data_IF_990696881080
#
_entry.id   IF_990696881080
#
_cell.length_a   1.000
_cell.length_b   1.000
_cell.length_c   1.000
_cell.angle_alpha   90.00
_cell.angle_beta   90.00
_cell.angle_gamma   90.00
#
_symmetry.space_group_name_H-M   'P 1'
#
loop_
_entity.id
_entity.type
_entity.pdbx_description
1 polymer ?
#
# COMPACT_ATOMS: atom_id res chain seq x y z
N UNK A 1 27.25 1.17 6.00
CA UNK A 1 26.31 0.24 5.63
C UNK A 1 25.39 -0.12 4.35
N UNK A 2 25.37 -0.80 3.65
CA UNK A 2 24.38 -0.97 2.49
C UNK A 2 22.77 -0.38 2.82
N UNK A 3 22.25 0.69 2.12
CA UNK A 3 21.44 0.99 2.27
C UNK A 3 20.44 0.00 1.67
N UNK A 4 19.11 -0.18 2.83
CA UNK A 4 18.24 -1.01 2.40
C UNK A 4 16.98 -1.10 1.00
N UNK A 5 17.13 -2.54 0.18
CA UNK A 5 16.52 -2.58 -0.93
C UNK A 5 14.73 -2.16 -0.78
N UNK A 6 14.16 -2.44 0.16
CA UNK A 6 12.60 -1.74 0.73
C UNK A 6 12.95 -1.07 1.78
N UNK A 7 12.43 -0.25 1.78
CA UNK A 7 11.78 0.79 3.33
C UNK A 7 10.32 1.00 2.68
N UNK A 8 9.99 1.02 4.17
CA UNK A 8 8.50 1.60 4.76
C UNK A 8 8.31 2.57 5.31
N UNK A 9 7.77 3.53 5.33
CA UNK A 9 7.19 4.94 5.85
C UNK A 9 5.88 4.69 6.51
N UNK A 10 5.88 5.02 8.06
CA UNK A 10 4.02 4.88 7.96
C UNK A 10 3.97 6.32 8.77
N UNK A 11 2.91 7.14 8.78
CA UNK A 11 2.87 7.80 10.06
C UNK A 11 1.52 8.10 9.58
N UNK A 12 0.93 9.26 10.96
CA UNK A 12 -0.63 8.95 11.39
C UNK A 12 -1.57 10.20 10.45
N UNK A 13 -2.53 9.66 10.06
CA UNK A 13 -3.39 11.10 9.18
C UNK A 13 -3.15 12.44 9.67
N UNK A 14 -3.12 12.56 11.01
CA UNK A 14 -3.51 13.52 12.12
C UNK A 14 -1.89 14.78 11.82
N UNK A 15 -0.58 14.08 11.14
CA UNK A 15 0.12 14.56 11.18
C UNK A 15 0.76 15.90 10.34
N UNK A 16 1.22 17.15 10.92
CA UNK A 16 1.76 18.01 9.85
C UNK A 16 1.92 17.68 8.36
N UNK A 17 1.50 18.84 7.95
CA UNK A 17 1.50 18.86 6.31
C UNK A 17 3.03 19.29 5.63
N UNK A 18 3.51 18.11 5.46
CA UNK A 18 4.87 18.33 4.53
C UNK A 18 4.93 19.02 2.83
N UNK A 19 5.54 19.15 2.53
CA UNK A 19 5.75 20.40 1.17
C UNK A 19 4.99 19.59 -0.37
N UNK A 20 4.47 20.16 -1.10
CA UNK A 20 3.81 19.89 -1.90
C UNK A 20 4.42 20.67 -3.19
N UNK A 21 4.73 20.14 -4.30
CA UNK A 21 4.74 20.70 -5.71
C UNK A 21 3.58 22.02 -6.16
N UNK A 22 4.02 22.64 -6.92
CA UNK A 22 2.78 23.56 -7.69
C UNK A 22 1.61 22.82 -8.56
N UNK A 23 2.30 21.80 -9.01
CA UNK A 23 1.68 20.50 -9.95
C UNK A 23 1.02 19.84 -9.45
N UNK A 24 1.32 19.38 -8.13
CA UNK A 24 0.04 18.76 -7.17
C UNK A 24 -0.78 19.69 -6.03
N UNK A 25 -0.24 21.11 -5.60
CA UNK A 25 -1.52 22.07 -5.58
C UNK A 25 -2.42 22.04 -6.55
N UNK A 26 -2.31 22.46 -7.87
CA UNK A 26 -3.14 22.79 -8.93
C UNK A 26 -4.30 21.25 -9.39
N UNK A 27 -3.02 19.86 -9.52
CA UNK A 27 -4.26 18.94 -9.41
C UNK A 27 -5.25 18.43 -8.00
N UNK A 28 -5.12 18.80 -7.07
CA UNK A 28 -5.63 18.70 -5.98
C UNK A 28 -6.88 19.61 -6.26
N UNK A 29 -6.78 20.82 -6.58
CA UNK A 29 -8.14 22.07 -6.55
C UNK A 29 -9.10 20.99 -7.48
N UNK A 30 -8.93 20.10 -8.17
CA UNK A 30 -9.62 19.24 -8.83
C UNK A 30 -10.60 18.30 -8.09
N UNK A 31 -10.18 18.27 -6.68
CA UNK A 31 -10.64 17.09 -6.01
C UNK A 31 -11.41 17.64 -5.22
N UNK A 32 -12.55 17.01 -4.73
CA UNK A 32 -13.52 17.10 -3.08
C UNK A 32 -12.12 17.38 -2.22
N UNK A 33 -12.41 18.15 -0.78
CA UNK A 33 -12.26 19.12 -0.38
C UNK A 33 -11.45 17.53 0.71
N UNK A 34 -12.10 16.67 1.12
CA UNK A 34 -11.57 15.31 1.56
C UNK A 34 -10.87 14.78 0.69
N UNK A 35 -10.74 14.50 -0.46
CA UNK A 35 -9.95 13.56 -1.79
C UNK A 35 -9.03 14.89 -1.40
N UNK A 36 -8.89 16.02 -1.62
CA UNK A 36 -7.74 16.92 -1.90
C UNK A 36 -6.52 16.78 -1.13
N UNK A 37 -7.56 17.00 0.58
CA UNK A 37 -6.65 16.98 1.84
C UNK A 37 -5.95 15.36 1.77
N UNK A 38 -6.53 14.23 1.62
CA UNK A 38 -5.99 12.67 1.63
C UNK A 38 -4.75 13.13 0.21
N UNK A 39 -4.90 13.22 -0.22
CA UNK A 39 -3.93 13.82 -1.49
C UNK A 39 -2.87 14.07 -1.30
N UNK A 40 -3.02 15.62 -1.21
CA UNK A 40 -2.01 16.52 -0.53
C UNK A 40 -0.91 15.81 0.90
N UNK A 41 -1.81 15.56 2.05
CA UNK A 41 -1.06 14.79 2.76
C UNK A 41 0.19 13.60 2.50
N UNK A 42 -0.70 12.80 1.54
CA UNK A 42 0.32 11.79 0.98
C UNK A 42 1.65 11.79 -0.06
N UNK A 43 1.18 12.59 -0.77
CA UNK A 43 1.97 13.40 -1.64
C UNK A 43 3.54 14.02 -0.59
N UNK A 44 3.18 14.98 -0.44
CA UNK A 44 3.96 15.93 0.98
C UNK A 44 4.60 14.79 1.53
N UNK A 45 3.93 13.61 2.24
CA UNK A 45 4.83 13.01 2.88
C UNK A 45 5.76 11.93 1.98
N UNK A 46 5.36 11.33 0.71
CA UNK A 46 6.22 10.72 -0.06
C UNK A 46 7.18 11.52 -0.45
N UNK A 47 7.19 12.75 -1.05
CA UNK A 47 8.10 13.60 -1.03
C UNK A 47 9.53 13.35 0.28
N UNK A 48 8.67 14.14 1.31
CA UNK A 48 9.82 14.06 2.38
C UNK A 48 10.60 12.45 2.79
N UNK A 49 9.41 11.45 2.89
CA UNK A 49 10.59 10.28 2.72
C UNK A 49 11.51 9.73 1.91
N UNK A 50 11.17 9.84 0.50
CA UNK A 50 12.33 10.29 -0.29
C UNK A 50 13.41 10.74 -0.12
N UNK A 51 13.18 12.21 -0.20
CA UNK A 51 13.99 12.99 0.11
C UNK A 51 14.94 12.47 0.97
N UNK A 52 14.44 12.26 2.29
CA UNK A 52 15.54 11.57 3.31
C UNK A 52 16.33 10.18 2.86
N UNK A 53 15.97 9.75 2.12
CA UNK A 53 16.64 8.38 1.35
C UNK A 53 17.98 8.81 0.34
N UNK A 54 17.41 10.26 -0.67
CA UNK A 54 18.62 10.30 -1.64
C UNK A 54 19.14 11.33 -1.01
N UNK A 55 18.61 12.06 0.34
CA UNK A 55 19.53 13.25 1.07
C UNK A 55 19.21 14.52 0.10
N UNK A 56 18.36 14.96 -0.37
CA UNK A 56 18.02 16.19 -1.17
C UNK A 56 16.62 16.75 -0.66
N UNK A 57 16.40 17.68 -0.79
CA UNK A 57 15.06 19.14 -0.72
C UNK A 57 13.57 18.10 -1.08
N UNK A 58 12.73 17.95 -0.18
CA UNK A 58 11.80 17.46 -0.95
C UNK A 58 10.94 17.68 -2.03
N UNK A 59 11.34 18.98 -2.69
CA UNK A 59 10.76 19.52 -3.93
C UNK A 59 11.48 18.75 -5.06
N UNK A 60 12.39 18.74 -5.09
CA UNK A 60 13.59 18.16 -6.31
C UNK A 60 13.60 16.45 -5.89
N UNK A 61 12.43 15.94 -5.81
CA UNK A 61 12.15 14.66 -5.70
C UNK A 61 11.28 14.29 -6.69
N UNK A 62 11.51 13.85 -8.16
CA UNK A 62 11.47 13.71 -9.56
C UNK A 62 9.95 12.49 -9.10
N UNK A 63 9.02 13.41 -8.34
CA UNK A 63 7.60 12.28 -8.38
C UNK A 63 6.43 12.97 -9.21
N UNK A 64 6.07 12.31 -9.86
CA UNK A 64 4.77 12.04 -10.85
C UNK A 64 3.77 11.37 -10.61
N UNK A 65 2.96 12.18 -9.89
CA UNK A 65 1.37 11.23 -9.26
C UNK A 65 0.20 12.05 -9.62
N UNK A 66 -0.43 12.27 -10.68
CA UNK A 66 -1.56 12.84 -10.95
C UNK A 66 -2.71 11.82 -10.31
N UNK A 67 -3.86 12.61 -9.74
CA UNK A 67 -4.75 11.97 -9.31
C UNK A 67 -5.36 10.79 -10.25
N UNK A 68 -5.66 9.54 -9.50
CA UNK A 68 -6.21 8.51 -10.09
C UNK A 68 -5.06 7.53 -10.57
N UNK A 69 -4.07 8.07 -10.89
CA UNK A 69 -2.66 7.06 -11.30
C UNK A 69 -2.36 6.69 -10.24
N UNK A 70 -1.01 5.57 -10.49
CA UNK A 70 -0.47 4.78 -9.67
C UNK A 70 1.32 6.70 -9.58
N UNK A 71 1.27 6.68 -8.39
CA UNK A 71 2.63 7.27 -8.17
C UNK A 71 3.83 6.74 -8.79
N UNK A 72 4.43 7.65 -9.48
CA UNK A 72 5.80 7.23 -10.38
C UNK A 72 7.42 7.97 -10.00
N UNK A 73 8.07 8.03 -9.70
CA UNK A 73 9.80 8.33 -9.89
C UNK A 73 10.65 8.21 -10.98
N UNK A 74 10.96 9.14 -11.47
CA UNK A 74 11.58 9.96 -12.36
C UNK A 74 13.04 9.48 -12.23
N UNK A 75 14.45 9.21 -13.14
CA UNK A 75 15.12 9.28 -13.21
C UNK A 75 16.27 8.13 -11.95
N UNK A 76 15.37 6.91 -12.08
CA UNK A 76 15.91 5.73 -10.91
C UNK A 76 16.06 6.48 -9.87
N UNK A 77 15.08 6.87 -9.46
CA UNK A 77 14.57 7.19 -8.32
C UNK A 77 14.11 5.61 -7.11
N UNK A 78 14.30 4.82 -8.24
CA UNK A 78 13.30 3.66 -7.21
C UNK A 78 11.96 3.81 -7.76
N UNK A 79 11.23 2.43 -7.03
CA UNK A 79 9.59 2.61 -7.34
C UNK A 79 8.71 3.37 -5.62
N UNK A 80 7.90 3.67 -5.96
CA UNK A 80 7.20 4.19 -4.98
C UNK A 80 5.26 3.40 -5.34
N UNK A 81 5.39 3.01 -3.86
CA UNK A 81 3.68 2.28 -3.50
C UNK A 81 3.03 3.45 -2.55
N UNK A 82 1.89 3.67 -2.52
CA UNK A 82 1.08 4.82 -1.35
C UNK A 82 -0.42 3.82 -1.13
N UNK A 83 -0.38 3.59 0.43
CA UNK A 83 -1.90 3.98 0.48
C UNK A 83 -2.24 4.38 1.76
N UNK A 84 -3.44 4.15 2.23
CA UNK A 84 -3.81 5.63 3.22
C UNK A 84 -5.28 5.03 3.45
N UNK A 85 -5.80 4.71 4.85
CA UNK A 85 -6.65 4.40 5.73
C UNK A 85 -7.15 5.72 6.32
N UNK A 86 -8.37 5.82 7.03
CA UNK A 86 -8.53 6.43 8.07
C UNK A 86 -7.66 7.36 9.13
N UNK A 87 -7.01 6.24 9.65
CA UNK A 87 -5.69 6.49 10.30
C UNK A 87 -4.62 6.82 10.29
N UNK A 88 -4.05 6.52 8.83
CA UNK A 88 -2.30 6.38 8.49
C UNK A 88 -2.68 6.36 7.37
N UNK A 89 -1.37 6.89 7.09
CA UNK A 89 -0.77 6.86 5.05
C UNK A 89 0.41 5.26 5.21
N UNK A 90 0.47 5.08 4.01
CA UNK A 90 1.78 4.14 4.09
C UNK A 90 2.37 4.70 2.76
N UNK A 91 3.59 4.56 2.46
CA UNK A 91 4.60 4.67 1.85
C UNK A 91 5.83 3.93 2.00
N UNK A 92 5.69 3.18 0.25
CA UNK A 92 6.38 2.05 0.55
C UNK A 92 7.73 2.27 -1.12
N UNK A 93 9.10 2.36 -0.69
CA UNK A 93 9.85 2.41 -1.32
C UNK A 93 10.95 1.40 -1.44
N UNK A 94 11.38 1.02 -2.84
CA UNK A 94 12.29 -0.10 -3.46
C UNK A 94 12.99 0.74 -4.46
N UNK A 95 14.06 -0.69 -4.72
CA UNK A 95 14.91 -0.59 -5.70
C UNK A 95 13.96 -1.10 -7.17
N UNK A 96 12.96 -1.96 -6.48
CA UNK A 96 12.34 -2.87 -7.57
C UNK A 96 11.02 -2.58 -7.66
N UNK A 97 9.87 -2.95 -8.48
CA UNK A 97 8.67 -2.89 -8.42
C UNK A 97 7.66 -3.50 -6.85
N UNK A 98 7.21 -2.75 -6.13
CA UNK A 98 6.17 -3.14 -5.29
C UNK A 98 4.83 -2.42 -5.22
N UNK A 99 3.78 -2.89 -4.43
CA UNK A 99 2.91 -2.72 -4.08
C UNK A 99 2.75 -2.33 -2.54
N UNK A 100 2.17 -1.47 -2.07
CA UNK A 100 1.49 -1.59 -0.06
C UNK A 100 0.37 -1.14 -0.12
N UNK A 101 0.01 -1.71 0.95
CA UNK A 101 -1.74 -1.63 1.71
C UNK A 101 -1.32 -1.43 3.42
N UNK A 102 -2.52 -0.26 3.37
CA UNK A 102 -2.53 -0.49 4.94
C UNK A 102 -4.20 -0.59 5.40
N UNK A 103 -4.46 -0.96 6.64
CA UNK A 103 -5.84 -0.83 7.36
C UNK A 103 -5.40 -0.63 8.53
N UNK A 104 -6.49 -0.13 9.52
CA UNK A 104 -6.43 -0.58 10.59
C UNK A 104 -7.04 -1.93 11.43
N UNK A 105 -6.18 -2.38 12.21
CA UNK A 105 -6.45 -3.53 12.76
C UNK A 105 -7.81 -3.90 13.47
N UNK A 106 -8.39 -2.58 13.77
CA UNK A 106 -9.63 -2.47 14.80
C UNK A 106 -10.88 -1.79 13.34
N UNK A 107 -10.87 -1.60 12.62
CA UNK A 107 -11.42 -1.63 11.44
C UNK A 107 -12.75 -2.27 11.24
N UNK A 108 -14.15 -1.64 11.27
CA UNK A 108 -15.26 -2.49 11.75
C UNK A 108 -15.65 -2.21 9.92
N UNK A 109 -15.91 -3.80 9.61
CA UNK A 109 -16.53 -3.80 8.28
C UNK A 109 -17.17 -5.11 8.20
N UNK A 110 -18.14 -5.71 7.07
CA UNK A 110 -18.68 -6.60 6.59
C UNK A 110 -17.99 -7.56 6.14
N UNK A 111 -17.41 -8.49 7.08
CA UNK A 111 -16.37 -9.74 6.26
C UNK A 111 -17.25 -10.54 5.63
N UNK A 112 -18.17 -10.84 5.83
CA UNK A 112 -19.05 -11.69 5.04
C UNK A 112 -19.02 -11.16 3.48
N UNK A 113 -19.61 -9.73 3.46
CA UNK A 113 -20.14 -8.85 1.93
C UNK A 113 -18.74 -8.74 1.05
N UNK A 114 -17.24 -8.63 1.75
CA UNK A 114 -16.39 -7.97 1.64
C UNK A 114 -15.91 -9.60 0.84
N UNK A 115 -15.86 -10.60 1.53
CA UNK A 115 -15.53 -12.19 1.04
C UNK A 115 -16.54 -12.21 -0.46
N UNK A 116 -17.99 -12.07 -0.24
CA UNK A 116 -18.35 -12.74 -1.44
C UNK A 116 -17.90 -11.62 -2.69
N UNK A 117 -18.37 -10.59 -2.69
CA UNK A 117 -17.75 -9.54 -3.37
C UNK A 117 -16.47 -9.36 -3.86
N UNK A 118 -15.68 -9.68 -3.53
CA UNK A 118 -14.01 -9.68 -3.90
C UNK A 118 -13.12 -10.65 -4.03
N UNK A 119 -13.79 -12.36 -3.02
CA UNK A 119 -12.84 -13.58 -3.36
C UNK A 119 -13.00 -14.25 -4.13
N UNK A 120 -12.15 -15.19 -4.97
CA UNK A 120 -12.76 -16.47 -5.50
C UNK A 120 -13.59 -17.62 -4.63
N UNK A 121 -14.38 -18.33 -5.77
CA UNK A 121 -14.91 -19.20 -4.97
C UNK A 121 -14.39 -20.41 -3.95
N UNK A 122 -13.05 -20.45 -4.49
CA UNK A 122 -12.29 -21.24 -3.74
C UNK A 122 -11.57 -20.86 -2.38
N UNK A 123 -11.32 -19.37 -2.53
CA UNK A 123 -11.40 -18.88 -1.00
C UNK A 123 -12.49 -18.84 -0.08
N UNK A 124 -13.67 -18.15 -0.98
CA UNK A 124 -14.90 -18.27 -0.18
C UNK A 124 -15.18 -19.78 0.87
N UNK A 125 -15.25 -20.54 -0.11
CA UNK A 125 -15.34 -22.08 0.56
C UNK A 125 -14.80 -22.42 1.89
N UNK A 126 -13.42 -22.18 1.27
CA UNK A 126 -12.45 -22.38 2.85
C UNK A 126 -12.84 -21.69 3.63
N UNK A 127 -12.93 -20.36 3.46
CA UNK A 127 -13.10 -19.37 4.53
C UNK A 127 -14.15 -19.05 5.09
N UNK A 128 -15.06 -19.09 4.84
CA UNK A 128 -16.76 -19.72 5.44
C UNK A 128 -17.40 -20.35 6.14
N UNK A 129 -15.65 -21.12 6.88
CA UNK A 129 -15.61 -22.43 7.89
C UNK A 129 -15.50 -21.71 9.08
N UNK A 130 -14.81 -20.37 9.03
CA UNK A 130 -14.36 -19.88 10.61
C UNK A 130 -15.43 -19.10 10.94
N UNK A 131 -15.32 -19.23 12.25
CA UNK A 131 -16.32 -18.28 13.31
C UNK A 131 -16.10 -16.60 12.76
N UNK A 132 -16.83 -15.72 13.03
CA UNK A 132 -16.96 -14.40 12.57
C UNK A 132 -15.83 -13.65 13.21
N UNK A 133 -15.07 -14.01 14.41
CA UNK A 133 -13.85 -12.57 14.63
C UNK A 133 -12.19 -13.68 13.85
N UNK A 134 -12.38 -14.59 14.03
CA UNK A 134 -11.28 -15.34 12.48
C UNK A 134 -11.14 -15.02 11.30
N UNK A 135 -12.86 -14.71 10.93
CA UNK A 135 -13.41 -14.56 9.48
C UNK A 135 -12.85 -13.16 9.42
N UNK A 136 -13.12 -12.10 10.14
CA UNK A 136 -12.15 -11.10 10.07
C UNK A 136 -11.09 -10.23 9.76
N UNK A 137 -10.65 -11.42 11.31
CA UNK A 137 -8.83 -11.15 10.84
C UNK A 137 -8.70 -11.58 9.57
N UNK A 138 -8.59 -12.56 9.13
CA UNK A 138 -8.28 -13.12 7.70
C UNK A 138 -9.23 -12.66 6.71
N UNK A 139 -9.68 -12.07 6.54
CA UNK A 139 -10.32 -11.27 5.34
C UNK A 139 -9.81 -10.17 5.55
N UNK A 140 -9.39 -9.41 6.27
CA UNK A 140 -8.62 -7.70 6.46
C UNK A 140 -7.28 -8.18 6.24
N UNK A 141 -6.31 -9.44 5.98
CA UNK A 141 -5.32 -9.62 5.99
C UNK A 141 -5.25 -10.30 4.24
N UNK A 142 -6.29 -11.03 4.03
CA UNK A 142 -6.48 -11.24 2.57
C UNK A 142 -6.62 -10.15 1.63
N UNK A 143 -7.89 -9.24 1.83
CA UNK A 143 -7.88 -7.68 1.78
C UNK A 143 -6.69 -6.72 1.02
N UNK A 144 -5.80 -7.08 2.35
CA UNK A 144 -4.78 -6.05 2.34
C UNK A 144 -3.59 -6.60 1.20
N UNK A 145 -3.23 -7.59 0.91
CA UNK A 145 -2.41 -8.94 0.41
C UNK A 145 -3.00 -8.99 -1.08
N UNK A 146 -4.37 -8.45 -1.28
CA UNK A 146 -4.75 -8.69 -2.76
C UNK A 146 -4.31 -7.07 -3.44
N UNK A 147 -5.37 -6.50 -2.38
CA UNK A 147 -4.62 -4.45 -2.59
C UNK A 147 -3.35 -4.35 -2.92
N UNK A 148 -2.47 -5.06 -2.22
CA UNK A 148 -1.14 -4.32 -2.17
C UNK A 148 -0.69 -5.11 -4.09
N UNK A 149 -1.13 -6.50 -3.85
CA UNK A 149 -0.92 -7.25 -4.96
C UNK A 149 -1.57 -6.12 -6.45
N UNK A 150 -2.72 -5.96 -6.22
CA UNK A 150 -3.17 -5.16 -7.34
C UNK A 150 -2.52 -4.05 -7.32
N UNK A 151 -1.83 -3.08 -6.55
CA UNK A 151 -1.23 -2.34 -6.92
C UNK A 151 0.46 -2.09 -7.49
N UNK A 152 0.93 -3.37 -7.03
CA UNK A 152 2.26 -3.92 -7.67
C UNK A 152 2.09 -4.42 -9.35
N UNK A 153 0.97 -4.29 -9.76
CA UNK A 153 0.58 -4.67 -11.01
C UNK A 153 0.02 -3.67 -11.98
N UNK A 154 -0.11 -2.60 -11.40
CA UNK A 154 -0.54 -1.55 -11.83
C UNK A 154 -1.84 -1.35 -12.38
N UNK A 155 -3.03 -2.36 -11.54
CA UNK A 155 -4.32 -2.41 -11.78
C UNK A 155 -5.02 -1.65 -11.57
N UNK A 156 -6.39 -0.99 -12.00
CA UNK A 156 -7.26 -0.09 -12.19
C UNK A 156 -8.66 -0.71 -12.13
N UNK A 157 -8.88 -1.95 -11.72
CA UNK A 157 -10.58 -2.54 -11.64
C UNK A 157 -10.42 -3.08 -10.23
N UNK A 158 -10.97 -2.93 -9.24
CA UNK A 158 -11.36 -3.64 -7.81
C UNK A 158 -11.94 -5.32 -8.09
N UNK A 159 -13.02 -4.96 -9.03
CA UNK A 159 -13.06 -6.05 -9.77
C UNK A 159 -12.26 -7.32 -9.99
N UNK A 160 -10.87 -7.18 -10.05
CA UNK A 160 -9.73 -8.07 -10.60
C UNK A 160 -9.20 -8.84 -9.56
N UNK A 161 -9.62 -8.30 -8.22
CA UNK A 161 -9.46 -8.95 -7.05
C UNK A 161 -9.61 -10.24 -6.96
N UNK A 162 -11.11 -10.43 -7.44
CA UNK A 162 -11.57 -11.90 -7.43
C UNK A 162 -10.64 -12.92 -8.39
N UNK A 163 -9.61 -12.38 -9.07
CA UNK A 163 -8.47 -13.21 -9.98
C UNK A 163 -6.92 -13.64 -8.84
N UNK A 164 -6.85 -13.00 -8.13
CA UNK A 164 -6.28 -12.75 -7.17
C UNK A 164 -6.30 -14.08 -6.19
N UNK A 165 -5.40 -14.80 -6.07
CA UNK A 165 -5.65 -16.39 -5.27
C UNK A 165 -4.30 -15.92 -4.21
N UNK A 166 -4.82 -15.80 -2.97
CA UNK A 166 -3.58 -15.50 -1.80
C UNK A 166 -3.45 -17.04 -1.11
N UNK A 167 -2.01 -17.54 -1.37
CA UNK A 167 -1.41 -18.79 -1.04
C UNK A 167 -0.58 -18.50 0.48
N UNK A 168 -1.64 -18.86 1.42
CA UNK A 168 -0.43 -18.54 3.33
C UNK A 168 0.67 -19.32 3.51
N UNK A 169 0.80 -20.76 2.59
CA UNK A 169 1.76 -21.61 3.29
C UNK A 169 2.95 -20.96 2.20
N UNK A 170 2.95 -20.37 1.06
CA UNK A 170 3.84 -20.29 0.37
C UNK A 170 4.40 -18.70 0.33
N UNK A 171 3.13 -17.79 1.00
CA UNK A 171 3.29 -16.62 0.82
C UNK A 171 3.74 -15.92 -0.64
N UNK A 172 2.69 -16.15 -0.94
CA UNK A 172 2.28 -15.96 -2.67
C UNK A 172 0.64 -15.44 -3.28
N UNK A 173 0.57 -14.72 -4.01
CA UNK A 173 -0.23 -14.31 -4.55
C UNK A 173 -0.46 -14.21 -6.09
N UNK A 174 -1.26 -15.78 -6.98
CA UNK A 174 -1.17 -16.06 -8.30
C UNK A 174 -2.79 -14.75 -8.52
N UNK A 175 -1.90 -14.05 -9.63
CA UNK A 175 -2.95 -13.96 -10.54
C UNK A 175 -3.65 -14.79 -11.77
N UNK A 176 -4.66 -15.18 -11.77
CA UNK A 176 -5.59 -16.44 -12.69
C UNK A 176 -5.77 -15.66 -14.11
N UNK A 177 -5.29 -14.29 -14.19
CA UNK A 177 -5.92 -14.01 -15.64
C UNK A 177 -4.52 -13.46 -16.40
N UNK A 178 -3.26 -12.96 -15.32
CA UNK A 178 -2.00 -13.04 -16.36
C UNK A 178 -1.03 -13.81 -15.95
N UNK A 179 -1.63 -15.29 -15.12
CA UNK A 179 -0.94 -16.39 -15.09
C UNK A 179 0.51 -16.06 -14.02
N UNK A 180 0.73 -14.81 -13.40
CA UNK A 180 1.61 -13.97 -12.83
C UNK A 180 1.39 -14.69 -11.53
N UNK A 181 2.84 -14.69 -10.57
CA UNK A 181 2.23 -15.09 -9.13
C UNK A 181 3.55 -13.68 -8.47
N UNK A 182 3.68 -13.32 -7.58
CA UNK A 182 3.92 -12.78 -6.61
C UNK A 182 4.25 -13.20 -5.57
N UNK A 183 5.26 -12.52 -4.53
CA UNK A 183 5.22 -12.89 -3.21
C UNK A 183 4.37 -11.38 -2.53
N UNK A 184 4.42 -12.16 -1.09
CA UNK A 184 3.99 -10.48 -0.04
C UNK A 184 4.29 -10.94 1.16
N UNK A 185 4.46 -9.94 1.79
CA UNK A 185 4.85 -9.70 3.53
C UNK A 185 3.63 -9.07 4.01
N UNK A 186 2.94 -9.90 5.33
CA UNK A 186 1.97 -9.23 5.83
C UNK A 186 2.67 -8.52 7.68
N UNK A 187 2.48 -7.57 7.79
CA UNK A 187 2.78 -7.45 9.40
C UNK A 187 1.49 -6.28 10.38
N UNK A 188 1.93 -7.07 11.38
CA UNK A 188 1.46 -5.64 12.15
C UNK A 188 2.41 -4.32 12.80
N UNK A 189 2.12 -3.43 12.96
CA UNK A 189 2.56 -2.23 13.17
C UNK A 189 1.69 -1.18 13.77
N UNK A 190 1.71 -1.09 15.62
CA UNK A 190 0.84 -0.32 16.02
C UNK A 190 -0.86 -0.89 15.62
N UNK A 191 -1.42 -0.25 15.49
CA UNK A 191 -2.71 -0.36 15.88
C UNK A 191 -2.85 -0.67 13.81
N UNK A 192 -2.07 -0.53 12.96
CA UNK A 192 -2.07 -1.25 11.72
C UNK A 192 -1.43 -2.39 11.25
N UNK A 193 -2.55 -3.09 10.06
CA UNK A 193 -2.03 -3.97 9.77
C UNK A 193 -1.45 -3.34 8.38
N UNK A 194 -0.55 -4.09 7.93
CA UNK A 194 0.07 -3.84 6.37
C UNK A 194 0.51 -4.66 5.79
N UNK A 195 0.43 -4.70 3.75
CA UNK A 195 1.01 -5.27 3.19
C UNK A 195 1.77 -5.13 2.31
N UNK A 196 3.16 -5.86 1.92
CA UNK A 196 4.24 -4.92 0.91
C UNK A 196 4.16 -7.03 -0.11
N UNK A 197 3.81 -6.35 -1.34
CA UNK A 197 3.79 -7.20 -2.43
C UNK A 197 5.01 -6.71 -3.76
N UNK A 198 5.61 -8.01 -3.93
CA UNK A 198 7.11 -7.31 -4.55
C UNK A 198 7.32 -9.20 -5.75
N UNK A 199 8.08 -9.10 -6.90
CA UNK A 199 8.37 -10.05 -7.51
C UNK A 199 8.55 -11.40 -7.19
N UNK A 200 8.24 -12.50 -7.12
CA UNK A 200 8.92 -13.67 -7.23
C UNK A 200 10.17 -14.22 -7.02
N UNK A 201 11.45 -13.07 -8.14
CA UNK A 201 12.71 -13.41 -7.84
C UNK A 201 13.19 -12.53 -6.80
N UNK A 202 12.71 -11.46 -6.07
CA UNK A 202 13.10 -10.69 -5.01
C UNK A 202 12.61 -11.70 -3.63
N UNK A 203 14.07 -11.56 -3.07
CA UNK A 203 14.34 -12.41 -1.39
C UNK A 203 14.49 -11.06 -0.33
N UNK A 204 13.38 -10.65 0.24
CA UNK A 204 13.48 -9.44 1.30
C UNK A 204 12.46 -10.36 2.56
N UNK A 205 13.03 -10.58 3.56
CA UNK A 205 12.21 -11.08 4.94
C UNK A 205 12.18 -10.28 5.85
N UNK A 206 12.67 -9.10 5.54
CA UNK A 206 11.65 -7.94 6.34
C UNK A 206 12.00 -6.61 5.85
N UNK A 207 11.10 -5.60 5.57
CA UNK A 207 11.06 -4.11 5.06
C UNK A 207 11.79 -3.08 6.30
N UNK A 208 13.02 -2.55 5.93
CA UNK A 208 12.96 -1.16 7.07
C UNK A 208 11.79 -0.46 7.33
N UNK A 209 11.10 -0.47 8.54
CA UNK A 209 9.86 0.45 8.73
C UNK A 209 10.47 1.73 9.52
N UNK A 210 10.37 2.51 8.71
CA UNK A 210 10.70 4.12 9.28
C UNK A 210 9.10 4.76 10.07
N UNK A 211 9.06 5.32 10.71
CA UNK A 211 7.82 5.39 11.19
C UNK A 211 7.74 7.49 11.92
N UNK A 212 7.43 8.13 11.55
CA UNK A 212 7.33 9.52 11.90
C UNK A 212 6.69 9.90 13.13
N UNK A 213 8.01 10.05 14.57
CA UNK A 213 7.66 9.70 15.69
C UNK A 213 7.85 12.25 15.62
N UNK A 214 6.86 12.67 14.68
CA UNK A 214 7.30 14.23 14.16
C UNK A 214 5.99 14.52 16.13
N UNK A 215 6.12 14.42 17.25
CA UNK A 215 4.92 14.93 18.01
C UNK A 215 5.41 16.49 17.69
N UNK A 216 4.45 16.99 17.86
CA UNK A 216 4.59 18.61 17.81
C UNK A 216 4.84 19.68 18.89
#
# INVERSE_FOLDING_TARGET
>A
MKKPNLMIYVTKSSFKKMQNSNQELEWSQKLSLIRSREYLFSRGHARYFISTIKNISPLEVPLFSPPGKPPTLKNNFGFLSISHCKSGCLIGWSKFPLGVDIENINRDFLAKEILNKYYSIEERSLLNKYDLNKLKKIVLDYWLIKEASFKLRGGNLLSELKNLIVNQNNKTVLNKELLLTNRYLIKSFKDWRIAVSFDMNINITEPLICYSNFES
#
